data_IF_916276386085
#
_entry.id   IF_916276386085
#
_cell.length_a   1.000
_cell.length_b   1.000
_cell.length_c   1.000
_cell.angle_alpha   90.00
_cell.angle_beta   90.00
_cell.angle_gamma   90.00
#
_symmetry.space_group_name_H-M   'P 1'
#
loop_
_entity.id
_entity.type
_entity.pdbx_description
1 polymer ?
#
# COMPACT_ATOMS: atom_id res chain seq x y z
N UNK A 1 -4.21 7.51 -20.97
CA UNK A 1 -3.84 7.81 -19.05
C UNK A 1 -3.88 6.63 -18.59
N UNK A 2 -3.18 6.08 -18.13
CA UNK A 2 -2.82 5.26 -16.71
C UNK A 2 -2.41 5.91 -15.57
N UNK A 3 -3.17 6.77 -14.78
CA UNK A 3 -3.10 7.27 -13.46
C UNK A 3 -3.35 6.32 -12.33
N UNK A 4 -2.29 5.10 -12.29
CA UNK A 4 -1.93 3.95 -11.38
C UNK A 4 -0.94 3.77 -10.80
N UNK A 5 -0.38 3.60 -9.53
CA UNK A 5 0.78 3.86 -8.97
C UNK A 5 1.19 2.42 -8.27
N UNK A 6 1.84 1.39 -8.41
CA UNK A 6 2.26 0.06 -7.77
C UNK A 6 2.72 0.46 -6.66
N UNK A 7 2.65 -0.44 -5.73
CA UNK A 7 3.15 -0.54 -4.43
C UNK A 7 2.86 -1.43 -3.89
N UNK A 8 4.16 -2.07 -3.02
CA UNK A 8 3.97 -3.33 -2.66
C UNK A 8 5.35 -3.64 -1.66
N UNK A 9 5.61 -4.79 -1.66
CA UNK A 9 6.37 -5.30 -0.62
C UNK A 9 6.19 -5.97 1.14
N UNK A 10 4.61 -6.04 0.88
CA UNK A 10 4.07 -6.27 2.14
C UNK A 10 4.04 -7.68 2.22
N UNK A 11 4.07 -8.03 3.83
CA UNK A 11 3.99 -9.69 4.27
C UNK A 11 2.62 -10.32 3.92
N UNK A 12 1.42 -9.48 4.30
CA UNK A 12 0.52 -9.77 3.70
C UNK A 12 -0.55 -8.30 2.89
N UNK A 13 -0.10 -8.79 2.18
CA UNK A 13 -1.30 -7.37 0.78
C UNK A 13 -3.19 -7.76 0.64
N UNK A 14 -3.37 -8.81 1.23
CA UNK A 14 -4.85 -8.20 2.03
C UNK A 14 -4.90 -7.87 2.71
N UNK A 15 -4.17 -8.32 3.96
CA UNK A 15 -4.08 -7.21 5.53
C UNK A 15 -4.12 -5.64 5.14
N UNK A 16 -3.06 -5.41 4.74
CA UNK A 16 -2.80 -4.01 3.65
C UNK A 16 -3.85 -3.60 2.82
N UNK A 17 -4.26 -4.10 1.99
CA UNK A 17 -5.66 -3.71 1.25
C UNK A 17 -6.69 -3.21 2.13
N UNK A 18 -7.25 -4.17 3.03
CA UNK A 18 -8.20 -3.86 3.76
C UNK A 18 -7.95 -2.52 4.96
N UNK A 19 -6.76 -2.78 5.33
CA UNK A 19 -6.42 -1.32 6.53
C UNK A 19 -6.42 -0.25 5.54
N UNK A 20 -6.14 0.10 4.02
CA UNK A 20 -6.17 0.96 3.25
C UNK A 20 -8.23 1.64 2.67
N UNK A 21 -8.34 0.28 2.43
CA UNK A 21 -10.01 0.29 2.28
C UNK A 21 -10.58 1.01 3.47
N UNK A 22 -10.56 0.64 4.96
CA UNK A 22 -11.39 1.33 5.69
C UNK A 22 -10.67 2.65 6.09
N UNK A 23 -9.41 2.97 5.48
CA UNK A 23 -9.34 4.94 5.42
C UNK A 23 -9.67 5.45 4.10
N UNK A 24 -10.79 4.76 3.88
CA UNK A 24 -11.43 5.38 2.40
C UNK A 24 -10.15 5.65 1.29
N UNK A 25 -9.42 4.61 1.00
CA UNK A 25 -8.15 4.70 -0.43
C UNK A 25 -9.13 3.06 -0.92
N UNK A 26 -8.75 3.74 -2.40
CA UNK A 26 -8.98 2.34 -2.85
C UNK A 26 -8.38 1.63 -3.77
N UNK A 27 -8.10 0.81 -3.47
CA UNK A 27 -6.76 -0.16 -3.85
C UNK A 27 -7.27 -1.34 -4.40
N UNK A 28 -6.38 -2.01 -5.25
CA UNK A 28 -6.79 -2.55 -6.22
C UNK A 28 -5.62 -3.90 -5.75
N UNK A 29 -5.88 -5.35 -5.77
CA UNK A 29 -4.78 -6.13 -6.21
C UNK A 29 -4.86 -6.69 -7.59
N UNK A 30 -3.78 -7.27 -8.30
CA UNK A 30 -2.82 -7.15 -9.38
C UNK A 30 -2.16 -8.61 -9.72
N UNK A 31 -2.80 -9.06 -8.98
CA UNK A 31 -2.58 -11.36 -9.09
C UNK A 31 -0.85 -10.77 -8.69
N UNK A 32 -0.35 -10.47 -7.81
CA UNK A 32 1.09 -9.99 -7.56
C UNK A 32 1.06 -10.20 -5.95
N UNK A 33 1.77 -11.63 -5.60
CA UNK A 33 2.01 -11.47 -4.39
C UNK A 33 2.48 -10.31 -3.70
N UNK A 34 2.36 -9.77 -2.43
CA UNK A 34 2.70 -8.45 -1.69
C UNK A 34 2.58 -7.24 -2.60
N UNK A 35 1.83 -7.27 -3.60
CA UNK A 35 1.84 -5.98 -4.38
C UNK A 35 0.09 -5.47 -4.21
N UNK A 36 0.38 -4.34 -4.57
CA UNK A 36 -0.81 -3.65 -4.80
C UNK A 36 -0.88 -2.45 -5.83
N UNK A 37 -1.96 -2.01 -5.94
CA UNK A 37 -2.08 -0.97 -7.39
C UNK A 37 -3.17 0.43 -6.67
N UNK A 38 -3.13 1.53 -6.36
CA UNK A 38 -3.91 2.45 -6.08
C UNK A 38 -3.87 3.18 -7.65
N UNK A 39 -5.26 4.05 -7.36
CA UNK A 39 -5.45 4.94 -8.50
C UNK A 39 -5.56 6.00 -8.11
N UNK A 40 -4.97 6.93 -8.18
CA UNK A 40 -5.19 8.60 -7.48
C UNK A 40 -5.29 9.72 -8.75
N UNK A 41 -6.59 10.09 -8.59
CA UNK A 41 -6.89 11.22 -10.05
C UNK A 41 -6.64 11.78 -9.64
N UNK A 42 -6.32 12.81 -8.00
CA UNK A 42 -5.92 13.98 -7.72
C UNK A 42 -4.97 13.94 -7.03
N UNK A 43 -4.57 15.30 -6.56
CA UNK A 43 -3.40 15.21 -5.36
C UNK A 43 -4.13 15.36 -3.93
N UNK A 44 -5.79 15.58 -3.44
CA UNK A 44 -5.97 15.28 -2.27
C UNK A 44 -6.33 13.97 -2.40
N UNK A 45 -6.22 12.93 -2.91
CA UNK A 45 -6.43 11.48 -3.31
C UNK A 45 -5.00 10.91 -2.94
N UNK A 46 -4.15 11.41 -3.57
CA UNK A 46 -2.46 11.00 -3.32
C UNK A 46 -2.17 11.29 -2.04
N UNK A 47 -2.23 12.63 -1.68
CA UNK A 47 -2.51 12.79 -0.34
C UNK A 47 -2.43 11.99 1.22
N UNK A 48 -4.34 11.44 0.97
CA UNK A 48 -5.14 10.58 1.56
C UNK A 48 -3.95 9.33 1.82
N UNK A 49 -3.65 8.52 0.49
CA UNK A 49 -3.22 7.18 0.61
C UNK A 49 -1.56 7.60 1.11
N UNK A 50 -0.86 8.36 0.78
CA UNK A 50 0.95 8.54 1.45
C UNK A 50 0.25 8.40 2.70
N UNK A 51 -0.66 9.41 3.31
CA UNK A 51 -1.05 9.02 4.68
C UNK A 51 -1.23 8.06 5.24
N UNK A 52 -2.64 7.87 4.86
CA UNK A 52 -2.77 5.86 5.14
C UNK A 52 -1.66 4.70 4.87
N UNK A 53 -1.02 5.15 4.15
CA UNK A 53 0.12 4.37 3.53
C UNK A 53 1.40 4.33 4.92
N UNK A 54 1.49 5.55 5.19
CA UNK A 54 2.49 6.04 6.02
C UNK A 54 1.75 5.08 7.31
N UNK A 55 0.90 5.15 7.70
CA UNK A 55 0.17 4.48 9.46
C UNK A 55 0.29 3.69 9.13
N UNK A 56 -0.12 2.29 7.87
CA UNK A 56 0.02 1.13 8.08
C UNK A 56 1.28 0.32 7.61
N UNK A 57 2.60 0.63 7.24
CA UNK A 57 3.19 0.78 6.97
C UNK A 57 4.23 -0.07 8.37
N UNK A 58 4.08 0.91 9.28
CA UNK A 58 4.50 0.66 10.37
C UNK A 58 4.75 -0.85 11.03
N UNK A 59 3.23 -1.16 11.03
CA UNK A 59 2.64 -2.52 10.95
C UNK A 59 2.52 -3.58 10.24
N UNK A 60 2.72 -3.24 8.93
CA UNK A 60 3.44 -4.40 7.93
C UNK A 60 4.71 -4.43 7.30
N UNK A 61 5.41 -3.43 8.23
CA UNK A 61 6.79 -4.00 7.66
C UNK A 61 7.13 -5.22 7.67
N UNK A 62 7.94 -5.87 6.08
CA UNK A 62 8.37 -7.17 6.14
C UNK A 62 10.24 -6.86 6.92
N UNK A 63 9.68 -7.57 7.77
CA UNK A 63 11.41 -7.94 8.32
C UNK A 63 12.52 -8.39 7.40
N UNK A 64 12.84 -7.91 5.96
CA UNK A 64 13.93 -8.29 5.55
C UNK A 64 14.84 -7.29 5.70
N UNK A 65 15.70 -7.37 6.66
CA UNK A 65 16.55 -6.33 6.91
C UNK A 65 17.34 -6.09 8.31
N UNK A 66 17.21 -7.33 9.49
CA UNK A 66 18.08 -7.66 10.41
C UNK A 66 18.89 -8.60 9.99
N UNK A 67 19.50 -8.50 9.45
CA UNK A 67 21.08 -9.53 9.11
C UNK A 67 22.17 -8.41 10.11
N UNK A 68 21.79 -8.90 11.09
CA UNK A 68 23.34 -8.45 11.97
C UNK A 68 24.45 -9.33 11.01
N UNK A 69 25.98 -8.30 10.91
CA UNK A 69 26.97 -8.74 10.89
C UNK A 69 27.97 -7.64 10.63
#
# INVERSE_FOLDING_TARGET
DANFVLFGRFADAPAAWRALLDRGVLVRDVGLPGWLRVTAGTPEETDAFLTALGEIAADHRTTEGDSSS
#
